data_IF_532401243251
#
_entry.id   IF_532401243251
#
_cell.length_a   1.000
_cell.length_b   1.000
_cell.length_c   1.000
_cell.angle_alpha   90.00
_cell.angle_beta   90.00
_cell.angle_gamma   90.00
#
_symmetry.space_group_name_H-M   'P 1'
#
loop_
_entity.id
_entity.type
_entity.pdbx_description
1 polymer ?
#
# COMPACT_ATOMS: atom_id res chain seq x y z
N UNK A 1 -14.30 -34.38 12.21
CA UNK A 1 -15.97 -33.93 12.05
C UNK A 1 -15.81 -33.52 10.67
N UNK A 2 -14.77 -32.42 9.92
CA UNK A 2 -14.83 -31.42 9.32
C UNK A 2 -14.67 -32.24 7.60
N UNK A 3 -13.99 -33.07 7.64
CA UNK A 3 -14.01 -34.33 6.37
C UNK A 3 -15.18 -34.78 6.15
N UNK A 4 -15.63 -35.84 6.77
CA UNK A 4 -16.58 -35.91 7.15
C UNK A 4 -18.27 -35.25 6.81
N UNK A 5 -17.91 -33.78 7.13
CA UNK A 5 -19.05 -33.31 6.96
C UNK A 5 -19.31 -32.69 5.74
N UNK A 6 -18.09 -31.62 5.36
CA UNK A 6 -17.77 -31.49 3.95
C UNK A 6 -17.32 -32.71 3.20
N UNK A 7 -16.42 -33.48 2.93
CA UNK A 7 -15.73 -34.50 1.79
C UNK A 7 -14.93 -33.95 1.62
N UNK A 8 -13.64 -34.59 0.74
CA UNK A 8 -12.82 -34.35 0.15
C UNK A 8 -12.73 -33.05 -1.01
N UNK A 9 -13.87 -33.29 -1.72
CA UNK A 9 -14.01 -32.69 -3.20
C UNK A 9 -14.69 -31.49 -2.63
N UNK A 10 -15.56 -31.17 -1.57
CA UNK A 10 -16.23 -29.47 -1.78
C UNK A 10 -14.81 -28.94 -0.74
N UNK A 11 -14.09 -29.64 0.31
CA UNK A 11 -13.02 -29.11 0.69
C UNK A 11 -11.68 -28.49 -0.11
N UNK A 12 -11.48 -29.09 -1.04
CA UNK A 12 -11.01 -28.92 -2.55
C UNK A 12 -11.18 -27.62 -3.59
N UNK A 13 -13.12 -27.61 -3.68
CA UNK A 13 -13.19 -26.42 -4.11
C UNK A 13 -12.91 -25.10 -3.64
N UNK A 14 -13.49 -25.36 -2.19
CA UNK A 14 -13.40 -23.89 -1.49
C UNK A 14 -12.05 -23.79 -1.49
N UNK A 15 -10.76 -24.46 -1.11
CA UNK A 15 -9.50 -23.75 -1.52
C UNK A 15 -9.13 -23.44 -2.77
N UNK A 16 -9.79 -24.05 -4.06
CA UNK A 16 -9.51 -23.24 -4.96
C UNK A 16 -10.12 -22.07 -5.43
N UNK A 17 -11.47 -21.72 -4.39
CA UNK A 17 -12.32 -20.61 -4.84
C UNK A 17 -10.98 -19.46 -4.05
N UNK A 18 -10.91 -19.59 -2.90
CA UNK A 18 -9.60 -18.54 -2.03
C UNK A 18 -8.42 -18.36 -3.24
N UNK A 19 -7.95 -19.56 -3.53
CA UNK A 19 -6.83 -19.22 -4.52
C UNK A 19 -7.34 -18.72 -6.13
N UNK A 20 -8.58 -18.75 -6.30
CA UNK A 20 -8.77 -18.04 -7.40
C UNK A 20 -9.20 -16.48 -7.35
N UNK A 21 -10.40 -16.27 -6.14
CA UNK A 21 -10.00 -14.72 -5.64
C UNK A 21 -8.96 -14.05 -5.04
N UNK A 22 -8.19 -14.52 -4.84
CA UNK A 22 -6.30 -14.41 -4.38
C UNK A 22 -5.63 -13.63 -5.93
N UNK A 23 -6.06 -14.26 -7.11
CA UNK A 23 -5.67 -14.13 -8.22
C UNK A 23 -6.59 -12.65 -8.76
N UNK A 24 -7.56 -12.99 -8.66
CA UNK A 24 -7.95 -11.94 -8.93
C UNK A 24 -7.70 -10.73 -8.66
N UNK A 25 -7.51 -10.72 -6.85
CA UNK A 25 -7.01 -9.41 -6.58
C UNK A 25 -5.56 -9.13 -7.04
N UNK A 26 -5.16 -9.78 -6.84
CA UNK A 26 -3.08 -9.57 -7.84
C UNK A 26 -3.44 -8.97 -9.05
N UNK A 27 -4.25 -9.44 -9.91
CA UNK A 27 -4.76 -9.11 -11.33
C UNK A 27 -5.30 -7.67 -11.23
N UNK A 28 -6.17 -6.96 -9.99
CA UNK A 28 -6.77 -5.77 -9.72
C UNK A 28 -5.21 -5.11 -9.36
N UNK A 29 -3.96 -5.35 -8.11
CA UNK A 29 -3.34 -4.61 -7.55
C UNK A 29 -2.48 -4.58 -9.18
N UNK A 30 -1.92 -5.64 -9.90
CA UNK A 30 -1.19 -5.51 -10.68
C UNK A 30 -1.86 -4.34 -12.12
N UNK A 31 -2.53 -3.77 -12.22
CA UNK A 31 -3.72 -3.51 -12.90
C UNK A 31 -3.49 -1.69 -12.79
N UNK A 32 -3.23 -1.32 -11.21
CA UNK A 32 -2.85 0.20 -10.36
C UNK A 32 -1.34 0.48 -10.74
N UNK A 33 -0.50 0.92 -11.58
CA UNK A 33 0.61 1.06 -11.70
C UNK A 33 0.96 2.19 -10.55
N UNK A 34 0.49 2.48 -9.25
CA UNK A 34 0.79 3.59 -7.64
C UNK A 34 0.95 2.15 -7.04
N UNK A 35 0.66 0.29 -7.15
CA UNK A 35 0.60 -0.34 -6.33
C UNK A 35 1.63 -1.50 -6.82
N UNK A 36 2.61 -2.15 -6.59
CA UNK A 36 3.02 -3.53 -6.53
C UNK A 36 3.25 -4.89 -5.81
N UNK A 37 3.27 -5.97 -6.27
CA UNK A 37 2.89 -7.24 -5.72
C UNK A 37 5.07 -7.42 -5.47
N UNK A 38 4.98 -7.36 -3.73
CA UNK A 38 5.93 -7.40 -3.98
C UNK A 38 7.04 -8.93 -4.01
N UNK A 39 6.11 -10.26 -3.85
CA UNK A 39 5.87 -11.46 -4.06
C UNK A 39 5.08 -12.32 -4.42
N UNK A 40 5.44 -13.24 -4.94
CA UNK A 40 4.82 -13.86 -5.97
C UNK A 40 3.74 -15.02 -4.96
N UNK A 41 2.63 -15.07 -5.67
CA UNK A 41 1.36 -15.54 -5.17
C UNK A 41 1.56 -17.12 -5.06
N UNK A 42 1.27 -17.71 -4.22
CA UNK A 42 1.66 -19.20 -3.92
C UNK A 42 0.30 -19.53 -3.80
N UNK A 43 -0.61 -19.16 -2.80
CA UNK A 43 -2.00 -19.73 -3.07
C UNK A 43 -3.34 -18.40 -2.50
N UNK A 44 -3.72 -18.66 -1.55
CA UNK A 44 -4.71 -17.47 -1.45
C UNK A 44 -4.17 -15.96 -0.80
N UNK A 45 -3.10 -15.47 -0.63
CA UNK A 45 -2.31 -14.57 -0.08
C UNK A 45 -1.80 -13.85 -0.97
N UNK A 46 -2.17 -12.35 -0.90
CA UNK A 46 -1.40 -11.69 -2.05
C UNK A 46 -1.00 -10.29 -0.91
N UNK A 47 0.53 -10.30 -1.49
CA UNK A 47 1.86 -9.15 -0.61
C UNK A 47 1.73 -8.22 -1.38
N UNK A 48 1.61 -7.25 -1.01
CA UNK A 48 1.25 -6.18 -1.60
C UNK A 48 1.69 -4.60 -1.27
N UNK A 49 2.16 -3.65 -1.77
CA UNK A 49 2.76 -2.32 -1.09
C UNK A 49 2.23 -1.06 -1.94
N UNK A 50 2.32 0.30 -1.87
CA UNK A 50 1.86 1.50 -2.26
C UNK A 50 3.11 1.53 -2.36
N UNK A 51 3.68 2.04 -3.99
CA UNK A 51 5.09 2.66 -4.66
C UNK A 51 4.94 4.61 -3.99
N UNK A 52 6.26 4.66 -3.76
CA UNK A 52 6.68 6.24 -3.72
C UNK A 52 6.38 7.16 -5.43
N UNK A 53 6.25 8.10 -5.06
CA UNK A 53 6.05 8.39 -5.97
C UNK A 53 7.21 8.71 -6.89
N UNK A 54 8.40 8.70 -6.76
CA UNK A 54 9.81 9.31 -7.46
C UNK A 54 10.35 7.58 -7.90
N UNK A 55 9.89 6.61 -7.45
CA UNK A 55 10.71 5.21 -7.37
C UNK A 55 12.14 4.46 -7.12
N UNK A 56 12.33 5.46 -6.35
CA UNK A 56 14.01 5.67 -5.37
C UNK A 56 14.09 5.00 -4.28
N UNK A 57 14.15 3.60 -4.45
CA UNK A 57 14.79 2.91 -3.18
C UNK A 57 15.96 2.56 -2.58
N UNK A 58 16.52 4.16 -2.27
CA UNK A 58 18.20 4.24 -2.03
C UNK A 58 18.13 4.87 -0.65
N UNK A 59 16.90 5.77 0.17
CA UNK A 59 16.63 6.22 1.30
C UNK A 59 15.05 6.70 1.75
N UNK A 60 14.53 6.59 0.81
CA UNK A 60 13.29 6.72 1.27
C UNK A 60 12.41 5.35 1.48
N UNK A 61 13.21 4.18 2.00
CA UNK A 61 12.59 2.95 2.18
C UNK A 61 11.87 2.91 3.43
N UNK A 62 12.21 3.86 4.19
CA UNK A 62 11.48 4.65 5.54
C UNK A 62 10.06 5.34 5.46
N UNK A 63 10.38 5.98 4.53
CA UNK A 63 8.98 6.62 4.10
C UNK A 63 8.01 6.07 3.67
N UNK A 64 8.40 4.83 2.10
CA UNK A 64 7.69 4.08 1.97
C UNK A 64 6.94 3.42 2.91
N UNK A 65 7.65 2.37 4.02
CA UNK A 65 6.89 2.03 4.65
C UNK A 65 6.33 2.65 5.60
N UNK A 66 6.41 3.45 6.00
CA UNK A 66 5.38 4.46 6.68
C UNK A 66 4.55 5.23 5.91
N UNK A 67 4.11 5.25 5.10
CA UNK A 67 3.60 5.26 4.28
C UNK A 67 1.88 4.10 4.15
N UNK A 68 2.80 3.18 3.86
CA UNK A 68 2.33 1.41 3.76
C UNK A 68 1.27 1.52 5.51
N UNK A 69 2.33 1.78 6.62
CA UNK A 69 1.69 1.21 7.66
C UNK A 69 0.15 2.40 7.86
N UNK A 70 0.34 4.21 7.25
CA UNK A 70 -0.31 4.35 7.42
C UNK A 70 -2.40 4.21 6.91
N UNK A 71 -1.79 3.57 5.61
CA UNK A 71 -2.31 2.83 4.27
C UNK A 71 -3.28 2.11 5.13
N UNK A 72 -2.13 1.10 5.75
CA UNK A 72 -3.03 -0.35 6.63
C UNK A 72 -3.90 0.26 7.80
N UNK A 73 -3.77 0.61 8.29
CA UNK A 73 -4.09 1.32 9.77
C UNK A 73 -5.27 2.18 9.19
N UNK A 74 -5.37 3.14 8.47
CA UNK A 74 -6.76 3.44 7.43
C UNK A 74 -7.05 2.73 6.88
N UNK A 75 -7.27 1.90 6.36
CA UNK A 75 -7.78 0.87 5.56
C UNK A 75 -8.56 -0.14 7.25
N UNK A 76 -8.14 -0.47 8.01
CA UNK A 76 -7.91 -1.11 9.28
C UNK A 76 -9.86 -0.40 10.40
N UNK A 77 -9.05 0.52 10.43
CA UNK A 77 -9.95 2.02 10.97
C UNK A 77 -11.22 2.05 10.06
N UNK A 78 -11.59 1.72 8.88
CA UNK A 78 -12.73 1.96 8.50
C UNK A 78 -13.51 0.86 8.77
N UNK A 79 -13.01 -0.38 9.19
CA UNK A 79 -13.94 -1.58 9.74
C UNK A 79 -14.59 -2.11 8.48
N UNK A 80 -14.80 -1.84 7.17
CA UNK A 80 -14.99 -2.65 6.12
C UNK A 80 -14.01 -3.94 5.69
N UNK A 81 -12.91 -3.74 6.15
CA UNK A 81 -12.14 -4.88 5.91
C UNK A 81 -10.52 -4.81 7.16
N UNK A 82 -10.04 -5.79 7.52
CA UNK A 82 -8.96 -6.27 8.07
C UNK A 82 -7.95 -6.94 7.03
N UNK A 83 -6.63 -6.57 7.22
CA UNK A 83 -5.07 -6.55 6.56
C UNK A 83 -4.67 -6.69 7.65
N UNK A 84 -3.26 -7.30 7.64
CA UNK A 84 -1.97 -7.29 8.27
C UNK A 84 -0.71 -6.78 7.72
N UNK A 85 0.60 -6.65 8.16
CA UNK A 85 1.57 -6.18 7.72
C UNK A 85 2.37 -7.65 7.84
N UNK A 86 3.48 -7.79 6.75
CA UNK A 86 5.16 -8.25 7.43
C UNK A 86 5.92 -7.21 6.62
N UNK A 87 7.28 -7.44 7.59
CA UNK A 87 8.47 -6.25 7.23
C UNK A 87 9.48 -7.94 6.80
N UNK A 88 9.72 -7.76 5.30
CA UNK A 88 10.43 -8.69 4.65
C UNK A 88 11.79 -8.21 3.61
N UNK A 89 13.33 -8.08 4.58
CA UNK A 89 14.09 -7.54 3.64
C UNK A 89 14.19 -6.25 4.11
N UNK A 90 13.32 -5.48 5.28
CA UNK A 90 13.39 -3.85 5.79
C UNK A 90 12.00 -2.95 4.96
N UNK A 91 11.69 -3.88 4.03
CA UNK A 91 10.28 -3.19 3.06
C UNK A 91 9.06 -4.12 3.91
N UNK A 92 8.11 -3.01 4.15
CA UNK A 92 6.98 -3.17 4.76
C UNK A 92 5.83 -3.79 3.64
N UNK A 93 5.10 -4.36 3.84
CA UNK A 93 4.45 -5.38 3.11
C UNK A 93 3.08 -5.79 3.50
N UNK A 94 1.89 -5.70 2.68
CA UNK A 94 0.40 -5.63 3.11
C UNK A 94 -0.10 -6.47 2.23
N UNK A 95 -0.33 -7.63 3.45
CA UNK A 95 -0.95 -8.84 3.48
C UNK A 95 -2.81 -9.22 3.18
N UNK A 96 -2.83 -9.37 2.39
CA UNK A 96 -4.43 -9.74 2.09
C UNK A 96 -4.56 -11.43 1.22
N UNK A 97 -5.09 -11.89 2.86
CA UNK A 97 -5.18 -13.22 2.99
C UNK A 97 -6.88 -13.55 2.73
N UNK A 98 -7.06 -14.55 1.70
CA UNK A 98 -8.42 -14.26 1.14
C UNK A 98 -8.48 -16.23 1.94
N UNK A 99 -9.36 -16.00 2.88
CA UNK A 99 -9.72 -17.07 3.25
C UNK A 99 -10.96 -17.71 4.80
N UNK A 100 -11.93 -16.71 4.69
CA UNK A 100 -12.87 -16.43 5.59
C UNK A 100 -14.06 -17.65 4.38
N UNK A 101 -14.81 -18.10 5.42
CA UNK A 101 -15.83 -19.19 5.09
C UNK A 101 -16.75 -18.63 3.87
N UNK A 102 -17.09 -17.43 4.50
CA UNK A 102 -18.56 -16.08 3.42
C UNK A 102 -17.47 -15.37 2.74
N UNK A 103 -16.56 -15.59 2.38
CA UNK A 103 -15.56 -13.98 1.13
C UNK A 103 -15.77 -14.86 -0.06
N UNK A 104 -16.98 -13.84 -0.86
CA UNK A 104 -16.46 -14.12 -2.40
C UNK A 104 -16.37 -13.11 -2.82
N UNK A 105 -16.62 -13.25 -4.33
CA UNK A 105 -15.52 -12.49 -4.79
C UNK A 105 -15.46 -10.50 -4.65
N UNK A 106 -17.49 -10.43 -4.64
CA UNK A 106 -17.55 -9.04 -4.87
C UNK A 106 -16.95 -8.32 -3.51
N UNK A 107 -16.44 -9.09 -1.70
CA UNK A 107 -15.63 -8.84 -1.03
C UNK A 107 -14.78 -8.48 -1.29
N UNK A 108 -14.15 -9.29 -2.42
CA UNK A 108 -12.86 -9.07 -2.63
C UNK A 108 -12.48 -7.78 -3.56
N UNK A 109 -13.89 -7.34 -4.26
CA UNK A 109 -13.18 -6.29 -4.85
C UNK A 109 -13.54 -4.36 -4.31
N UNK A 110 -14.80 -5.11 -3.12
CA UNK A 110 -15.41 -4.01 -2.35
C UNK A 110 -13.90 -3.95 -1.13
N UNK A 111 -12.69 -4.64 -0.84
CA UNK A 111 -12.02 -4.57 -0.07
C UNK A 111 -10.25 -3.75 -0.94
N UNK A 112 -10.33 -4.17 -2.24
CA UNK A 112 -9.62 -3.27 -3.24
C UNK A 112 -9.99 -2.12 -3.26
N UNK A 113 -11.56 -1.27 -3.71
CA UNK A 113 -11.96 -0.32 -3.79
C UNK A 113 -11.78 0.15 -2.39
N UNK A 114 -11.50 0.01 -1.60
CA UNK A 114 -10.95 0.64 0.12
C UNK A 114 -9.60 0.75 -0.14
N UNK A 115 -9.08 0.06 -0.29
CA UNK A 115 -7.35 0.05 -0.54
C UNK A 115 -6.91 1.17 -1.58
N UNK A 116 -7.54 1.06 -2.70
CA UNK A 116 -7.69 2.53 -3.83
C UNK A 116 -8.10 3.68 -3.48
N UNK A 117 -9.06 3.93 -2.48
CA UNK A 117 -9.50 5.08 -1.92
C UNK A 117 -8.63 5.57 -0.89
N UNK A 118 -7.89 4.92 0.09
CA UNK A 118 -7.04 5.58 0.79
C UNK A 118 -5.65 5.31 0.81
N UNK A 119 -5.23 4.51 -0.81
CA UNK A 119 -3.59 4.74 -1.18
C UNK A 119 -4.05 5.98 -2.07
N UNK A 120 -4.99 6.52 -2.49
CA UNK A 120 -4.71 7.96 -3.05
C UNK A 120 -4.78 9.09 -2.20
N UNK A 121 -5.33 9.02 -1.30
CA UNK A 121 -5.08 9.99 -0.32
C UNK A 121 -3.77 10.37 0.59
N UNK A 122 -3.24 8.62 1.29
CA UNK A 122 -2.15 8.73 1.79
C UNK A 122 -0.86 8.97 0.46
N UNK A 123 -0.86 9.00 -0.87
CA UNK A 123 -0.37 9.83 -2.25
C UNK A 123 -0.21 11.20 -2.22
N UNK A 124 -1.83 11.75 -1.86
CA UNK A 124 -1.95 13.56 -1.83
C UNK A 124 -1.53 13.72 -0.97
N UNK A 125 -1.35 13.25 0.44
CA UNK A 125 -0.69 13.69 1.58
C UNK A 125 0.30 13.73 1.75
N UNK A 126 1.57 12.96 1.32
CA UNK A 126 2.94 12.77 0.99
C UNK A 126 3.32 13.95 -0.31
N UNK A 127 2.32 13.91 -1.33
CA UNK A 127 2.88 14.99 -2.66
C UNK A 127 2.64 16.43 -2.10
N UNK A 128 1.54 16.59 -0.96
CA UNK A 128 1.22 18.32 -0.08
C UNK A 128 2.53 18.63 0.69
N UNK A 129 3.09 17.30 1.55
CA UNK A 129 4.09 17.32 2.68
C UNK A 129 5.37 18.01 2.02
N UNK A 130 5.83 16.83 0.65
CA UNK A 130 7.05 17.32 -0.13
C UNK A 130 6.76 18.72 -0.15
N UNK A 131 5.71 19.37 -0.76
CA UNK A 131 5.10 20.69 -1.37
C UNK A 131 5.40 21.75 -0.26
N UNK A 132 5.21 21.41 1.07
CA UNK A 132 5.34 22.37 2.06
C UNK A 132 6.57 22.09 2.31
N UNK A 133 7.73 21.26 2.28
CA UNK A 133 8.97 20.96 2.49
C UNK A 133 9.95 21.73 1.61
N UNK A 134 9.34 21.70 -0.07
CA UNK A 134 10.21 22.41 -0.82
C UNK A 134 9.58 24.09 -1.09
N UNK A 135 8.89 24.43 -0.39
CA UNK A 135 8.15 25.58 -0.90
C UNK A 135 8.86 26.50 0.83
N UNK A 136 9.44 25.90 1.88
CA UNK A 136 9.97 26.08 3.43
C UNK A 136 11.70 25.92 2.46
N UNK A 137 12.35 24.89 1.90
CA UNK A 137 13.39 25.30 1.29
C UNK A 137 14.09 26.33 0.22
N UNK A 138 13.29 26.06 -0.79
CA UNK A 138 12.82 27.68 -1.58
C UNK A 138 12.57 28.91 -0.59
N UNK A 139 12.45 29.11 0.10
CA UNK A 139 12.33 30.53 1.18
C UNK A 139 13.34 30.50 1.98
N UNK A 140 14.22 29.68 2.60
CA UNK A 140 15.36 29.41 3.15
C UNK A 140 16.39 30.03 1.81
N UNK A 141 16.56 29.20 1.10
CA UNK A 141 17.45 29.76 -0.38
C UNK A 141 16.73 31.43 -0.68
N UNK A 142 16.33 31.64 -0.83
CA UNK A 142 16.01 32.94 -1.01
C UNK A 142 15.99 34.08 -0.02
N UNK A 143 15.88 33.86 1.12
CA UNK A 143 15.99 34.24 2.28
C UNK A 143 17.96 34.74 2.28
N UNK A 144 18.61 33.52 2.46
CA UNK A 144 20.04 33.22 2.40
C UNK A 144 20.29 33.94 1.39
N UNK A 145 19.98 34.04 -0.09
CA UNK A 145 20.63 34.94 -1.41
C UNK A 145 19.95 36.27 -1.36
N UNK A 146 18.90 36.87 -0.80
CA UNK A 146 18.91 38.23 -0.24
C UNK A 146 19.47 38.42 0.37
N UNK A 147 20.12 37.84 1.70
CA UNK A 147 21.19 38.70 2.40
C UNK A 147 22.55 38.28 2.41
N UNK A 148 22.94 37.62 1.29
CA UNK A 148 24.08 37.54 0.62
C UNK A 148 24.13 38.35 -0.42
N UNK A 149 23.05 38.53 -1.42
CA UNK A 149 23.21 39.83 -2.53
C UNK A 149 23.28 41.47 -1.13
N UNK A 150 22.23 41.63 -0.13
CA UNK A 150 22.46 42.99 0.41
C UNK A 150 23.53 43.22 1.14
N UNK A 151 24.89 42.06 1.76
CA UNK A 151 26.11 42.50 1.83
C UNK A 151 27.02 43.06 0.71
N UNK A 152 27.10 42.64 -0.62
CA UNK A 152 27.68 43.14 -1.48
C UNK A 152 27.75 44.45 -1.96
N UNK A 153 26.41 45.13 -1.42
CA UNK A 153 25.92 46.75 -2.29
C UNK A 153 26.79 47.45 -1.19
N UNK A 154 26.98 47.40 -0.26
CA UNK A 154 27.80 48.43 0.91
C UNK A 154 29.16 48.22 1.11
N UNK A 155 29.84 47.72 0.00
CA UNK A 155 31.39 47.50 0.30
C UNK A 155 32.08 48.30 -1.36
#
# INVERSE_FOLDING_TARGET
MVLRSYGLANLRNFLRGHVRMAKDFEEMVAADGRFEVVVPRYFAMVCFRLLPPDGTGGGEETAANEINQRLLEAANASGKVYMTHAVVGGVYLIRFAVGTTLTEEWHVRAAWKVVVARGGAAQGALNNMRWIEACMHACIYIYTDTHTRAKRRIG
#
